data_IF_867290248074
#
_entry.id   IF_867290248074
#
_cell.length_a   1.000
_cell.length_b   1.000
_cell.length_c   1.000
_cell.angle_alpha   90.00
_cell.angle_beta   90.00
_cell.angle_gamma   90.00
#
_symmetry.space_group_name_H-M   'P 1'
#
loop_
_entity.id
_entity.type
_entity.pdbx_description
1 polymer ?
#
# COMPACT_ATOMS: atom_id res chain seq x y z
N UNK A 1 10.68 2.10 -0.64
CA UNK A 1 10.33 2.42 -2.21
C UNK A 1 9.96 3.88 -2.39
N UNK A 2 10.39 4.49 -3.52
CA UNK A 2 10.79 5.98 -3.39
C UNK A 2 10.77 6.09 -5.05
N UNK A 3 9.56 5.65 -5.92
CA UNK A 3 9.81 5.62 -7.54
C UNK A 3 8.96 6.59 -7.56
N UNK A 4 9.38 7.83 -8.28
CA UNK A 4 8.46 9.18 -8.84
C UNK A 4 7.77 8.74 -10.27
N UNK A 5 8.30 7.82 -10.81
CA UNK A 5 7.68 7.50 -12.23
C UNK A 5 7.38 6.45 -12.34
N UNK A 6 6.17 6.05 -13.01
CA UNK A 6 5.49 4.24 -13.37
C UNK A 6 5.40 4.29 -14.83
N UNK A 7 6.16 3.33 -15.43
CA UNK A 7 5.48 3.50 -16.97
C UNK A 7 4.88 1.40 -17.13
N UNK A 8 3.92 1.67 -18.11
CA UNK A 8 3.56 0.46 -18.02
C UNK A 8 3.15 0.28 -19.03
N UNK A 9 3.11 -1.00 -20.45
CA UNK A 9 2.50 -0.94 -21.70
C UNK A 9 0.89 -1.38 -21.31
N UNK A 10 0.50 -0.32 -22.25
CA UNK A 10 -1.00 -0.02 -22.79
C UNK A 10 -1.64 -0.89 -23.96
N UNK A 11 -2.77 -1.47 -23.88
CA UNK A 11 -3.61 -2.06 -25.00
C UNK A 11 -5.17 -1.79 -24.81
N UNK A 12 -5.56 -2.02 -26.03
CA UNK A 12 -6.93 -1.78 -26.13
C UNK A 12 -7.83 -3.35 -25.55
N UNK A 13 -7.00 -3.89 -26.12
CA UNK A 13 -7.70 -5.60 -26.07
C UNK A 13 -5.82 -6.60 -25.69
N UNK A 14 -6.05 -7.15 -25.18
CA UNK A 14 -4.62 -8.41 -24.69
C UNK A 14 -5.12 -9.07 -25.18
N UNK A 15 -6.04 -10.01 -25.98
CA UNK A 15 -6.06 -10.84 -27.06
C UNK A 15 -5.54 -11.10 -27.95
N UNK A 16 -5.39 -9.49 -28.52
CA UNK A 16 -4.88 -8.74 -30.16
C UNK A 16 -3.35 -9.77 -30.02
N UNK A 17 -3.18 -9.79 -31.84
CA UNK A 17 -1.90 -10.79 -32.07
C UNK A 17 -0.73 -9.80 -31.56
N UNK A 18 0.13 -10.09 -31.00
CA UNK A 18 1.17 -9.08 -30.77
C UNK A 18 2.36 -9.16 -29.11
N UNK A 19 3.53 -9.71 -29.08
CA UNK A 19 3.82 -10.19 -28.01
C UNK A 19 4.07 -9.36 -26.67
N UNK A 20 3.77 -8.01 -26.71
CA UNK A 20 3.78 -7.35 -25.72
C UNK A 20 2.25 -7.22 -25.06
N UNK A 21 0.70 -7.85 -25.77
CA UNK A 21 -0.48 -7.49 -25.36
C UNK A 21 -0.88 -8.39 -24.63
N UNK A 22 -0.05 -9.31 -24.24
CA UNK A 22 -0.45 -10.49 -23.25
C UNK A 22 0.58 -9.90 -22.00
N UNK A 23 1.18 -8.60 -21.95
CA UNK A 23 1.63 -8.28 -20.46
C UNK A 23 1.16 -6.71 -20.17
N UNK A 24 0.39 -5.81 -21.30
CA UNK A 24 -0.19 -4.74 -21.26
C UNK A 24 -1.13 -4.61 -20.22
N UNK A 25 -1.21 -3.48 -19.93
CA UNK A 25 -2.49 -3.05 -19.61
C UNK A 25 -3.88 -2.25 -20.39
N UNK A 26 -5.32 -2.60 -20.02
CA UNK A 26 -6.07 -2.32 -20.45
C UNK A 26 -6.47 -1.21 -19.72
N UNK A 27 -8.05 -0.37 -21.11
CA UNK A 27 -8.16 0.87 -19.73
C UNK A 27 -8.93 0.61 -18.13
N UNK A 28 -9.59 -0.88 -17.84
CA UNK A 28 -9.33 -0.85 -15.95
C UNK A 28 -8.37 -0.89 -15.62
N UNK A 29 -7.17 -1.62 -15.94
CA UNK A 29 -6.01 -2.12 -15.47
C UNK A 29 -5.29 -0.50 -15.48
N UNK A 30 -5.04 0.14 -16.70
CA UNK A 30 -4.59 1.55 -15.83
C UNK A 30 -5.45 2.21 -14.83
N UNK A 31 -6.46 2.32 -14.49
CA UNK A 31 -7.14 2.76 -13.51
C UNK A 31 -7.37 2.53 -12.25
N UNK A 32 -6.84 1.02 -12.49
CA UNK A 32 -6.58 0.18 -10.79
C UNK A 32 -4.87 0.89 -10.48
N UNK A 33 -4.63 0.68 -11.39
CA UNK A 33 -3.06 1.05 -10.97
C UNK A 33 -2.67 2.86 -10.96
N UNK A 34 -3.39 3.35 -11.36
CA UNK A 34 -3.44 4.76 -11.01
C UNK A 34 -3.96 5.18 -9.24
N UNK A 35 -5.14 4.55 -9.15
CA UNK A 35 -5.79 4.52 -7.79
C UNK A 35 -4.91 4.02 -6.45
N UNK A 36 -4.28 2.42 -6.90
CA UNK A 36 -3.69 2.02 -6.13
C UNK A 36 -2.10 2.96 -5.55
N UNK A 37 -1.48 3.30 -6.66
CA UNK A 37 -0.56 4.22 -6.60
C UNK A 37 -0.94 5.53 -6.06
N UNK A 38 -1.76 5.84 -6.04
CA UNK A 38 -2.15 7.13 -5.19
C UNK A 38 -2.62 6.84 -3.79
N UNK A 39 -3.24 5.66 -3.40
CA UNK A 39 -3.35 5.04 -1.79
C UNK A 39 -1.99 4.70 -1.42
N UNK A 40 -1.22 3.69 -2.22
CA UNK A 40 0.26 3.79 -1.86
C UNK A 40 0.71 4.81 -1.05
N UNK A 41 0.73 6.12 -2.36
CA UNK A 41 1.61 7.40 -2.15
C UNK A 41 1.04 7.52 -0.32
N UNK A 42 -0.12 7.75 -0.17
CA UNK A 42 -0.75 8.31 0.61
C UNK A 42 -0.01 7.26 2.04
N UNK A 43 0.00 6.05 1.91
CA UNK A 43 0.10 5.04 3.13
C UNK A 43 1.09 4.91 3.73
N UNK A 44 2.29 5.17 2.68
CA UNK A 44 3.90 5.24 3.04
C UNK A 44 4.42 6.85 3.42
N UNK A 45 3.56 7.14 3.88
CA UNK A 45 3.39 8.59 4.81
C UNK A 45 4.37 7.96 5.76
N UNK A 46 4.96 9.14 6.90
CA UNK A 46 5.90 8.41 7.97
C UNK A 46 4.66 8.81 8.69
N UNK A 47 4.65 7.79 9.95
CA UNK A 47 3.97 8.47 11.03
C UNK A 47 3.99 9.47 11.96
N UNK A 48 3.09 10.51 12.46
CA UNK A 48 3.72 11.65 13.33
C UNK A 48 3.84 11.06 14.73
N UNK A 49 3.10 10.08 15.02
CA UNK A 49 3.60 9.48 16.84
C UNK A 49 3.70 8.23 16.51
N UNK A 50 4.92 7.51 17.46
CA UNK A 50 5.23 6.10 17.39
C UNK A 50 3.77 4.89 17.34
N UNK A 51 3.42 5.77 18.64
CA UNK A 51 1.82 4.86 18.96
C UNK A 51 0.88 5.98 19.14
N UNK A 52 -0.37 5.69 17.54
CA UNK A 52 -1.34 6.27 17.68
C UNK A 52 -2.30 6.31 18.32
N UNK A 53 -3.16 7.18 18.73
CA UNK A 53 -3.96 7.42 19.74
C UNK A 53 -5.03 6.61 20.33
N UNK A 54 -5.45 5.85 18.76
CA UNK A 54 -6.68 4.59 19.04
C UNK A 54 -5.42 3.88 19.15
N UNK A 55 -4.49 3.67 19.33
CA UNK A 55 -3.56 2.53 19.35
C UNK A 55 -3.22 2.27 21.14
N UNK A 56 -3.18 3.74 21.53
CA UNK A 56 -3.05 3.64 23.39
C UNK A 56 -4.08 2.79 24.12
N UNK A 57 -4.80 2.75 24.08
CA UNK A 57 -5.69 2.04 25.35
C UNK A 57 -5.83 0.62 25.29
N UNK A 58 -5.44 0.28 23.95
CA UNK A 58 -4.54 -1.19 23.95
C UNK A 58 -3.17 -1.59 23.93
N UNK A 59 -2.34 -1.00 23.88
CA UNK A 59 -1.16 -0.94 24.33
C UNK A 59 -1.00 -1.09 26.10
N UNK A 60 -1.45 0.10 26.48
CA UNK A 60 -1.75 0.12 27.93
C UNK A 60 -2.65 -1.40 28.97
N UNK A 61 -3.15 -1.69 28.19
CA UNK A 61 -3.83 -3.17 28.70
C UNK A 61 -2.95 -4.04 28.20
N UNK A 62 -2.66 -4.41 27.16
CA UNK A 62 -1.67 -5.30 26.96
C UNK A 62 -0.23 -5.91 26.98
N UNK A 63 0.33 -4.43 26.87
CA UNK A 63 2.12 -4.55 27.07
C UNK A 63 2.38 -4.89 28.40
N UNK A 64 3.12 -5.88 28.53
CA UNK A 64 3.84 -6.51 29.79
C UNK A 64 4.44 -5.48 30.04
N UNK A 65 4.74 -5.20 31.82
CA UNK A 65 5.31 -4.84 32.30
C UNK A 65 6.18 -5.20 33.33
N UNK A 66 7.63 -5.16 33.60
CA UNK A 66 7.85 -6.01 34.85
C UNK A 66 7.47 -5.60 36.34
N UNK A 67 6.83 -5.10 36.38
CA UNK A 67 6.45 -4.52 37.71
C UNK A 67 5.01 -4.65 37.94
N UNK A 68 4.13 -5.18 36.95
CA UNK A 68 3.33 -5.73 37.37
C UNK A 68 2.80 -6.93 37.95
N UNK A 69 3.89 -7.68 38.29
CA UNK A 69 3.40 -9.11 38.87
C UNK A 69 4.43 -8.83 40.31
N UNK A 70 3.86 -8.20 41.34
CA UNK A 70 4.47 -8.69 42.51
C UNK A 70 3.92 -9.92 42.79
N UNK A 71 4.81 -10.47 43.58
CA UNK A 71 4.98 -12.04 44.12
C UNK A 71 4.52 -11.71 45.33
#
# INVERSE_FOLDING_TARGET
LGASTVERHYTLDRTWKGTDHAASLEPDGIRRLKRDLEVTHNALAFKKEEILSIEKVQREKLKYRRDSVEY
#
